data_IF_722633586016
#
_entry.id   IF_722633586016
#
_cell.length_a   1.000
_cell.length_b   1.000
_cell.length_c   1.000
_cell.angle_alpha   90.00
_cell.angle_beta   90.00
_cell.angle_gamma   90.00
#
_symmetry.space_group_name_H-M   'P 1'
#
loop_
_entity.id
_entity.type
_entity.pdbx_description
1 polymer ?
#
# COMPACT_ATOMS: atom_id res chain seq x y z
N UNK A 1 -1.63 11.87 -6.22
CA UNK A 1 -1.49 10.40 -5.86
C UNK A 1 -1.01 9.58 -5.51
N UNK A 2 -0.79 9.43 -4.09
CA UNK A 2 0.16 8.20 -3.76
C UNK A 2 -0.14 6.73 -3.42
N UNK A 3 0.09 6.04 -4.60
CA UNK A 3 -0.19 4.67 -4.58
C UNK A 3 0.47 3.92 -3.17
N UNK A 4 -0.48 3.01 -2.59
CA UNK A 4 0.16 2.30 -1.47
C UNK A 4 1.23 1.40 -1.63
N UNK A 5 1.36 0.92 -3.41
CA UNK A 5 2.28 -0.07 -3.39
C UNK A 5 4.07 0.52 -3.41
N UNK A 6 3.68 1.76 -3.93
CA UNK A 6 5.37 2.70 -3.73
C UNK A 6 6.02 2.97 -1.98
N UNK A 7 4.58 2.96 -1.13
CA UNK A 7 4.93 3.06 0.02
C UNK A 7 5.11 1.99 0.56
N UNK A 8 4.79 0.63 0.55
CA UNK A 8 5.49 -0.46 0.57
C UNK A 8 6.63 -0.87 0.26
N UNK A 9 7.04 -0.65 -0.66
CA UNK A 9 8.51 -0.70 -1.79
C UNK A 9 9.18 0.16 -0.83
N UNK A 10 9.48 0.93 -0.36
CA UNK A 10 9.94 2.07 0.54
C UNK A 10 10.04 1.05 2.29
N UNK A 11 8.94 0.54 2.39
CA UNK A 11 9.17 -0.23 3.62
C UNK A 11 9.99 -1.24 3.89
N UNK A 12 9.51 -1.80 2.52
CA UNK A 12 10.58 -3.29 2.65
C UNK A 12 12.32 -2.97 2.65
N UNK A 13 12.87 -1.44 2.16
CA UNK A 13 13.90 -1.53 2.02
C UNK A 13 14.62 -1.05 3.48
N UNK A 14 13.37 -0.60 4.59
CA UNK A 14 13.76 -0.52 6.36
C UNK A 14 13.38 -1.98 6.53
N UNK A 15 13.05 -2.44 6.10
CA UNK A 15 12.93 -3.70 7.00
C UNK A 15 13.84 -4.69 6.83
N UNK A 16 15.04 -4.78 7.79
CA UNK A 16 16.07 -5.80 7.92
C UNK A 16 15.77 -7.20 7.82
N UNK A 17 14.22 -7.65 7.22
CA UNK A 17 14.20 -9.14 7.05
C UNK A 17 14.07 -9.59 5.67
N UNK A 18 15.38 -10.12 4.86
CA UNK A 18 14.83 -10.49 3.54
C UNK A 18 13.78 -11.95 3.44
N UNK A 19 12.66 -12.12 4.10
CA UNK A 19 11.70 -13.13 4.56
C UNK A 19 10.38 -12.69 3.84
N UNK A 20 10.57 -10.96 4.63
CA UNK A 20 9.14 -10.28 4.24
C UNK A 20 9.20 -9.95 2.75
N UNK A 21 10.33 -9.54 2.03
CA UNK A 21 10.08 -8.98 0.57
C UNK A 21 10.04 -10.05 0.19
N UNK A 22 10.33 -11.35 0.40
CA UNK A 22 10.14 -12.70 -0.53
C UNK A 22 8.47 -13.04 -0.39
N UNK A 23 7.87 -12.90 0.70
CA UNK A 23 6.53 -13.04 1.29
C UNK A 23 6.10 -12.05 0.25
N UNK A 24 6.37 -11.10 0.05
CA UNK A 24 5.86 -9.82 -0.48
C UNK A 24 5.65 -10.25 -2.29
N UNK A 25 6.57 -10.77 -2.65
CA UNK A 25 7.28 -11.48 -4.06
C UNK A 25 6.29 -12.57 -4.15
N UNK A 26 5.89 -13.38 -3.29
CA UNK A 26 5.39 -14.60 -3.69
C UNK A 26 3.79 -14.40 -3.59
N UNK A 27 3.32 -13.79 -3.10
CA UNK A 27 2.23 -13.27 -2.89
C UNK A 27 1.85 -12.08 -2.25
N UNK A 28 1.63 -11.34 -3.64
CA UNK A 28 1.69 -9.86 -3.63
C UNK A 28 0.32 -9.23 -3.11
N UNK A 29 -0.81 -10.10 -3.31
CA UNK A 29 -1.70 -9.98 -2.96
C UNK A 29 -2.54 -9.65 -1.45
N UNK A 30 -2.21 -10.97 -0.90
CA UNK A 30 -2.56 -11.33 0.73
C UNK A 30 -1.63 -10.28 1.41
N UNK A 31 -0.33 -10.27 1.13
CA UNK A 31 0.45 -9.49 1.91
C UNK A 31 -0.06 -7.57 1.58
N UNK A 32 -0.71 -7.51 0.48
CA UNK A 32 -0.85 -6.15 0.60
C UNK A 32 -1.99 -5.52 1.28
N UNK A 33 -2.93 -6.53 1.61
CA UNK A 33 -4.32 -7.11 2.38
C UNK A 33 -4.08 -6.62 3.77
N UNK A 34 -2.96 -7.40 4.16
CA UNK A 34 -2.44 -7.74 5.25
C UNK A 34 -1.69 -6.00 5.79
N UNK A 35 -1.08 -5.70 5.31
CA UNK A 35 -0.24 -4.13 5.08
C UNK A 35 -1.04 -3.47 4.97
N UNK A 36 -1.99 -3.50 4.58
CA UNK A 36 -3.16 -2.34 4.51
C UNK A 36 -3.64 -2.17 5.54
N UNK A 37 -3.87 -2.91 6.89
CA UNK A 37 -4.59 -3.12 7.60
C UNK A 37 -3.55 -2.56 9.45
N UNK A 38 -2.55 -2.44 8.77
CA UNK A 38 -1.85 -1.36 9.81
C UNK A 38 -2.07 0.35 9.10
N UNK A 39 -2.08 0.21 8.10
CA UNK A 39 -2.42 1.53 7.38
C UNK A 39 -3.80 2.18 8.26
N UNK A 40 -4.61 1.53 8.54
CA UNK A 40 -5.83 2.00 9.13
C UNK A 40 -5.45 2.27 10.42
N UNK A 41 -4.64 1.92 11.15
CA UNK A 41 -3.53 2.27 12.62
C UNK A 41 -3.31 3.20 12.73
N UNK A 42 -2.48 3.67 11.31
CA UNK A 42 -1.65 4.63 10.73
C UNK A 42 -1.99 6.25 11.08
N UNK A 43 -3.86 6.34 10.39
CA UNK A 43 -4.08 7.38 10.61
C UNK A 43 -4.87 8.06 11.91
N UNK A 44 -4.44 7.18 12.62
CA UNK A 44 -5.15 7.59 13.97
C UNK A 44 -4.08 8.47 14.63
N UNK A 45 -2.80 8.44 14.13
CA UNK A 45 -1.61 9.04 14.64
C UNK A 45 -1.51 10.51 13.81
N UNK A 46 -2.22 10.94 12.79
CA UNK A 46 -1.87 11.78 12.17
C UNK A 46 -1.75 13.58 12.27
N UNK A 47 -0.92 14.23 12.24
CA UNK A 47 -0.58 15.53 12.48
C UNK A 47 -2.03 15.79 11.79
N UNK A 48 -3.10 17.06 12.07
CA UNK A 48 -3.72 17.66 11.32
C UNK A 48 -3.78 17.74 9.70
N UNK A 49 -2.60 17.92 9.39
CA UNK A 49 -1.67 18.50 8.33
C UNK A 49 -1.69 17.71 7.05
N UNK A 50 -1.24 16.10 7.89
CA UNK A 50 -1.03 15.31 7.05
C UNK A 50 -2.66 14.72 6.56
N UNK A 51 -3.28 14.66 7.88
CA UNK A 51 -4.50 14.32 7.50
C UNK A 51 -5.40 14.83 6.50
N UNK A 52 -5.66 16.06 5.97
CA UNK A 52 -5.93 17.00 5.47
C UNK A 52 -5.41 16.74 3.79
N UNK A 53 -3.92 15.74 3.89
CA UNK A 53 -3.71 15.85 2.33
C UNK A 53 -4.00 14.36 2.22
N UNK A 54 -4.40 13.56 3.08
CA UNK A 54 -4.65 11.93 2.95
C UNK A 54 -6.22 11.68 2.86
N UNK A 55 -6.66 12.84 2.86
CA UNK A 55 -8.53 12.51 3.85
C UNK A 55 -9.21 11.23 2.52
N UNK A 56 -8.59 10.91 1.55
CA UNK A 56 -9.27 10.09 0.81
C UNK A 56 -8.29 8.67 0.14
N UNK A 57 -8.93 8.24 0.78
CA UNK A 57 -8.02 6.90 0.99
C UNK A 57 -9.20 5.36 -0.30
N UNK A 58 -8.56 5.43 -1.07
CA UNK A 58 -8.89 4.05 -2.10
C UNK A 58 -8.41 2.95 -1.46
N UNK A 59 -8.93 2.02 -0.88
CA UNK A 59 -8.15 0.67 -0.05
C UNK A 59 -8.22 -0.10 -1.03
N UNK A 60 -7.45 -1.26 -0.82
CA UNK A 60 -6.90 -2.22 -1.57
C UNK A 60 -8.42 -3.44 -2.00
N UNK A 61 -8.48 -3.40 -3.29
CA UNK A 61 -9.69 -3.95 -4.18
C UNK A 61 -8.78 -5.23 -4.49
N UNK A 62 -9.65 -6.47 -4.96
CA UNK A 62 -9.19 -7.48 -5.99
C UNK A 62 -10.55 -8.30 -5.61
N UNK A 63 -11.25 -8.50 -7.42
CA UNK A 63 -12.11 -9.05 -7.79
C UNK A 63 -11.89 -9.91 -9.25
N UNK A 64 -12.92 -10.45 -9.04
CA UNK A 64 -13.06 -11.58 -10.41
C UNK A 64 -14.24 -11.55 -10.97
N UNK A 65 -14.16 -10.99 -12.52
CA UNK A 65 -15.36 -11.26 -13.33
C UNK A 65 -15.55 -12.28 -14.57
N UNK A 66 -16.56 -12.89 -14.23
CA UNK A 66 -16.63 -13.84 -15.02
C UNK A 66 -17.01 -13.61 -16.80
N UNK A 67 -16.79 -13.51 -17.69
CA UNK A 67 -17.08 -14.02 -19.02
C UNK A 67 -17.46 -14.91 -19.62
N UNK A 68 -18.90 -14.38 -20.39
CA UNK A 68 -20.21 -15.34 -20.92
C UNK A 68 -19.63 -14.80 -22.19
N UNK A 69 -18.87 -16.08 -23.01
CA UNK A 69 -18.30 -16.32 -24.46
C UNK A 69 -19.64 -16.51 -25.65
N UNK A 70 -19.97 -15.26 -26.61
CA UNK A 70 -20.85 -15.53 -27.24
C UNK A 70 -20.60 -16.19 -28.52
N UNK A 71 -19.08 -16.42 -28.45
CA UNK A 71 -18.81 -16.91 -29.91
C UNK A 71 -18.71 -16.17 -30.81
N UNK A 72 -18.83 -15.11 -30.66
CA UNK A 72 -18.91 -13.95 -31.99
C UNK A 72 -18.14 -12.55 -32.04
N UNK A 73 -17.59 -12.11 -30.56
CA UNK A 73 -17.34 -10.98 -30.45
C UNK A 73 -15.97 -11.29 -29.73
N UNK A 74 -14.95 -10.67 -29.71
CA UNK A 74 -13.54 -10.41 -28.90
C UNK A 74 -13.93 -10.01 -28.17
N UNK A 75 -14.53 -8.43 -27.72
CA UNK A 75 -14.19 -7.15 -27.26
C UNK A 75 -15.98 -7.63 -25.98
N UNK A 76 -15.47 -7.51 -24.79
CA UNK A 76 -16.73 -7.67 -24.02
C UNK A 76 -16.30 -6.08 -22.44
N UNK A 77 -17.74 -6.12 -22.55
CA UNK A 77 -18.23 -5.22 -21.67
C UNK A 77 -17.99 -5.74 -19.66
N UNK A 78 -16.95 -4.94 -19.26
CA UNK A 78 -17.03 -5.41 -18.03
C UNK A 78 -17.88 -4.95 -16.82
N UNK A 79 -18.86 -5.54 -16.19
CA UNK A 79 -19.46 -4.79 -15.37
C UNK A 79 -18.45 -4.15 -14.18
N UNK A 80 -17.57 -4.61 -13.67
CA UNK A 80 -16.74 -4.30 -12.40
C UNK A 80 -15.89 -3.14 -14.12
N UNK A 81 -15.83 -1.66 -12.58
CA UNK A 81 -14.66 -0.67 -12.51
C UNK A 81 -13.02 -0.83 -12.24
N UNK A 82 -12.31 -1.29 -13.26
CA UNK A 82 -10.97 -1.41 -12.51
C UNK A 82 -10.18 -0.04 -12.46
N UNK A 83 -9.67 0.27 -11.60
CA UNK A 83 -8.96 1.12 -11.22
C UNK A 83 -7.71 1.16 -12.48
N UNK A 84 -7.09 2.46 -12.67
CA UNK A 84 -6.41 2.85 -12.84
C UNK A 84 -4.75 2.01 -12.14
N UNK A 85 -3.53 1.37 -12.71
CA UNK A 85 -2.80 1.01 -11.58
C UNK A 85 -2.97 -0.47 -11.30
N UNK A 86 -4.14 -1.20 -11.50
CA UNK A 86 -4.64 -2.40 -11.29
C UNK A 86 -3.55 -3.55 -11.73
N UNK A 87 -3.55 -4.06 -11.55
CA UNK A 87 -2.64 -5.37 -12.13
C UNK A 87 -4.01 -6.15 -12.70
N UNK A 88 -4.03 -6.62 -13.82
CA UNK A 88 -4.73 -6.99 -14.56
C UNK A 88 -4.52 -8.94 -14.74
N UNK A 89 -4.84 -9.72 -15.10
CA UNK A 89 -4.60 -11.27 -15.66
C UNK A 89 -5.81 -11.60 -15.70
N UNK A 90 -6.12 -12.20 -17.04
CA UNK A 90 -7.07 -13.17 -18.10
C UNK A 90 -6.79 -13.98 -18.16
N UNK A 91 -8.18 -14.97 -17.79
CA UNK A 91 -7.60 -15.96 -17.70
C UNK A 91 -8.53 -17.00 -18.91
N UNK A 92 -7.63 -18.40 -19.41
CA UNK A 92 -9.04 -19.04 -20.37
C UNK A 92 -8.85 -20.46 -19.17
N UNK A 93 -9.86 -21.16 -19.29
CA UNK A 93 -10.19 -22.22 -18.75
C UNK A 93 -9.00 -22.50 -17.69
N UNK A 94 -8.66 -21.30 -16.86
CA UNK A 94 -7.44 -21.35 -15.54
C UNK A 94 -6.14 -20.67 -16.19
N UNK A 95 -5.79 -20.98 -17.25
CA UNK A 95 -4.67 -20.74 -17.91
C UNK A 95 -4.52 -18.82 -17.74
N UNK A 96 -3.25 -18.64 -18.09
CA UNK A 96 -3.17 -16.99 -18.18
C UNK A 96 -2.94 -16.80 -19.72
N UNK A 97 -3.87 -16.08 -20.04
CA UNK A 97 -3.58 -15.38 -21.77
C UNK A 97 -3.86 -13.97 -21.76
N UNK A 98 -3.29 -13.74 -23.31
CA UNK A 98 -2.99 -12.07 -23.31
C UNK A 98 -4.38 -11.37 -23.47
N UNK A 99 -4.28 -10.74 -23.03
CA UNK A 99 -5.62 -9.56 -23.92
C UNK A 99 -5.21 -8.18 -22.79
N UNK A 100 -6.07 -7.62 -23.46
CA UNK A 100 -6.10 -5.72 -23.73
C UNK A 100 -7.36 -5.39 -22.98
N UNK A 101 -6.64 -4.51 -21.45
CA UNK A 101 -8.19 -3.29 -21.42
C UNK A 101 -8.01 -2.05 -21.47
N UNK A 102 -9.48 -1.70 -21.82
CA UNK A 102 -9.55 -0.59 -22.21
C UNK A 102 -10.41 0.33 -21.21
N UNK A 103 -9.30 1.23 -20.18
CA UNK A 103 -9.74 1.84 -18.93
C UNK A 103 -10.99 2.50 -19.24
N UNK A 104 -10.79 3.51 -20.45
CA UNK A 104 -11.96 4.31 -21.02
C UNK A 104 -13.46 3.71 -20.89
N UNK A 105 -13.58 2.82 -21.59
CA UNK A 105 -14.75 2.31 -21.70
C UNK A 105 -14.88 0.54 -21.37
N UNK A 106 -13.89 0.46 -19.85
CA UNK A 106 -13.88 -0.33 -19.18
C UNK A 106 -14.56 -1.56 -20.06
N UNK A 107 -13.76 -2.22 -21.02
CA UNK A 107 -13.74 -3.46 -21.61
C UNK A 107 -12.62 -4.23 -21.78
N UNK A 108 -12.79 -5.35 -21.86
CA UNK A 108 -11.54 -6.26 -22.41
C UNK A 108 -11.58 -6.66 -23.96
N UNK A 109 -10.53 -6.76 -24.46
CA UNK A 109 -10.13 -7.35 -25.63
C UNK A 109 -9.47 -8.33 -25.77
N UNK A 110 -10.20 -9.45 -26.04
CA UNK A 110 -9.43 -10.68 -26.66
C UNK A 110 -8.31 -10.46 -27.90
N UNK A 111 -7.45 -10.94 -28.13
CA UNK A 111 -6.99 -11.35 -29.67
C UNK A 111 -7.83 -12.29 -30.40
N UNK A 112 -8.72 -13.04 -29.83
CA UNK A 112 -9.48 -14.12 -30.94
C UNK A 112 -11.10 -13.92 -30.10
N UNK A 113 -11.85 -14.38 -31.32
CA UNK A 113 -13.16 -14.92 -30.66
C UNK A 113 -13.04 -15.67 -29.49
N UNK A 114 -13.70 -15.43 -28.33
CA UNK A 114 -13.90 -16.50 -27.61
C UNK A 114 -14.82 -17.55 -27.87
N UNK A 115 -14.13 -18.76 -27.49
CA UNK A 115 -15.08 -20.00 -27.54
C UNK A 115 -16.53 -20.31 -26.86
N UNK A 116 -17.75 -20.40 -27.47
CA UNK A 116 -18.62 -20.71 -26.55
C UNK A 116 -18.79 -21.74 -25.38
N UNK A 117 -19.05 -21.68 -24.42
CA UNK A 117 -18.75 -22.69 -23.30
C UNK A 117 -17.15 -23.14 -22.69
N UNK A 118 -16.70 -22.02 -23.19
CA UNK A 118 -14.82 -21.63 -22.73
C UNK A 118 -15.19 -20.86 -21.23
N UNK A 119 -14.26 -21.37 -19.97
CA UNK A 119 -14.34 -20.01 -18.77
C UNK A 119 -13.35 -19.73 -19.03
N UNK A 120 -13.96 -18.53 -19.31
CA UNK A 120 -12.88 -17.04 -19.37
C UNK A 120 -13.26 -16.43 -17.95
N UNK A 121 -12.04 -15.50 -17.28
CA UNK A 121 -12.41 -14.54 -16.34
C UNK A 121 -11.09 -13.59 -16.69
N UNK A 122 -11.43 -12.00 -15.62
CA UNK A 122 -10.86 -11.04 -15.34
C UNK A 122 -10.54 -11.02 -14.18
N UNK A 123 -9.32 -11.36 -13.57
CA UNK A 123 -9.23 -11.02 -12.26
C UNK A 123 -8.19 -9.79 -12.17
N UNK A 124 -8.90 -8.40 -11.44
CA UNK A 124 -7.70 -7.44 -11.24
C UNK A 124 -7.26 -7.63 -9.73
N UNK A 125 -6.25 -6.76 -9.34
CA UNK A 125 -5.89 -6.61 -7.90
C UNK A 125 -5.46 -5.51 -8.25
N UNK A 126 -5.89 -3.90 -7.15
CA UNK A 126 -5.75 -3.03 -7.00
C UNK A 126 -4.89 -2.64 -5.68
N UNK A 127 -3.88 -2.43 -5.05
CA UNK A 127 -2.60 -1.67 -3.95
C UNK A 127 -3.79 -0.92 -2.81
N UNK A 128 -4.37 -0.19 -3.66
CA UNK A 128 -4.89 1.18 -2.92
C UNK A 128 -4.33 2.45 -3.13
N UNK A 129 -4.76 3.70 -2.71
CA UNK A 129 -3.95 4.24 -2.92
C UNK A 129 -4.62 6.05 -1.86
N UNK A 130 -3.86 6.39 -1.71
CA UNK A 130 -4.28 8.27 -1.44
C UNK A 130 -4.21 9.36 -2.36
N UNK A 131 -5.37 9.78 -2.56
CA UNK A 131 -6.11 10.53 -3.35
C UNK A 131 -5.72 12.04 -3.11
N UNK A 132 -4.88 12.54 -2.10
CA UNK A 132 -4.01 13.80 -1.81
C UNK A 132 -3.68 14.47 -2.95
N UNK A 133 -4.40 15.60 -3.49
CA UNK A 133 -4.30 17.01 -4.00
C UNK A 133 -2.64 17.20 -3.67
N UNK A 134 -1.36 17.54 -3.71
CA UNK A 134 -0.07 17.96 -3.03
C UNK A 134 0.08 19.47 -4.46
N UNK A 135 -0.75 19.68 -4.98
CA UNK A 135 -0.73 20.72 -5.75
C UNK A 135 -1.49 22.24 -5.17
N UNK A 136 -2.59 21.80 -4.31
CA UNK A 136 -2.76 22.65 -3.56
C UNK A 136 -2.22 23.34 -2.29
N UNK A 137 -1.04 22.41 -1.93
CA UNK A 137 -0.32 23.13 -0.94
C UNK A 137 0.57 24.28 -1.49
N UNK A 138 1.30 24.24 -2.98
CA UNK A 138 2.07 25.57 -3.55
C UNK A 138 1.73 25.03 -5.03
N UNK A 139 1.89 26.48 -5.49
CA UNK A 139 2.53 26.44 -7.38
C UNK A 139 3.49 25.75 -7.55
N UNK A 140 4.17 25.84 -6.61
CA UNK A 140 5.92 25.06 -7.16
C UNK A 140 5.81 23.85 -7.09
N UNK A 141 5.64 22.97 -8.65
CA UNK A 141 5.56 21.87 -8.23
C UNK A 141 6.85 20.98 -7.99
N UNK A 142 7.97 21.30 -8.22
CA UNK A 142 9.31 21.03 -7.34
C UNK A 142 8.87 20.72 -5.71
N UNK A 143 8.58 21.75 -5.36
CA UNK A 143 8.09 21.63 -3.65
C UNK A 143 7.01 21.23 -3.36
N UNK A 144 6.28 20.99 -4.43
CA UNK A 144 4.94 20.10 -4.44
C UNK A 144 5.49 18.53 -4.57
N UNK A 145 6.20 18.16 -5.48
CA UNK A 145 6.96 16.72 -5.61
C UNK A 145 7.83 16.43 -4.33
N UNK A 146 8.62 17.21 -3.84
CA UNK A 146 9.38 17.06 -2.71
C UNK A 146 8.63 16.77 -1.20
N UNK A 147 7.21 17.53 -0.99
CA UNK A 147 6.34 17.46 0.22
C UNK A 147 5.90 16.06 -0.37
N UNK A 148 5.55 15.55 -1.74
CA UNK A 148 4.74 14.28 -1.81
C UNK A 148 6.07 13.24 -0.98
N UNK A 149 6.96 13.24 -1.56
CA UNK A 149 8.07 12.57 -1.64
C UNK A 149 8.70 11.85 0.43
N UNK A 150 8.56 13.22 1.02
CA UNK A 150 8.31 12.72 2.20
C UNK A 150 7.12 12.48 2.87
N UNK A 151 5.96 12.63 2.23
CA UNK A 151 4.85 12.02 2.86
C UNK A 151 5.60 10.29 2.63
N UNK A 152 5.58 9.64 1.66
CA UNK A 152 5.61 8.46 1.39
C UNK A 152 6.90 8.38 2.19
N UNK A 153 7.61 8.96 2.68
CA UNK A 153 8.85 8.37 3.05
C UNK A 153 8.56 8.10 5.08
N UNK A 154 7.67 9.06 5.32
CA UNK A 154 6.75 9.32 6.71
C UNK A 154 5.89 8.27 6.59
N UNK A 155 5.00 7.63 5.35
CA UNK A 155 4.45 6.86 5.72
C UNK A 155 4.50 5.51 5.68
N UNK A 156 6.25 5.26 5.15
CA UNK A 156 6.95 3.53 4.89
C UNK A 156 7.56 3.99 6.12
N UNK A 157 7.83 4.65 6.84
CA UNK A 157 8.35 4.48 8.41
C UNK A 157 7.56 3.83 9.61
N UNK A 158 6.27 4.82 9.47
CA UNK A 158 4.90 4.42 10.14
C UNK A 158 4.51 2.86 9.86
N UNK A 159 4.50 2.61 8.88
CA UNK A 159 4.15 1.26 8.26
C UNK A 159 4.66 0.13 9.31
N UNK A 160 6.43 0.37 8.77
CA UNK A 160 7.05 -0.32 9.81
C UNK A 160 7.53 -0.70 11.28
N UNK A 161 7.03 0.91 11.89
CA UNK A 161 6.41 1.42 13.37
C UNK A 161 5.79 0.01 13.95
N UNK A 162 4.36 0.22 12.43
CA UNK A 162 3.25 -0.26 13.14
C UNK A 162 3.33 -1.47 13.17
N UNK A 163 3.88 -2.51 12.33
CA UNK A 163 3.95 -3.95 12.39
C UNK A 163 4.91 -4.27 13.18
N UNK A 164 6.37 -3.32 13.68
CA UNK A 164 7.11 -3.70 14.44
C UNK A 164 6.90 -4.18 15.81
N UNK A 165 5.42 -3.36 16.33
CA UNK A 165 4.92 -3.25 17.36
C UNK A 165 4.08 -4.64 17.32
N UNK A 166 3.49 -4.62 16.45
CA UNK A 166 2.26 -5.82 16.42
C UNK A 166 3.14 -7.06 16.38
N UNK A 167 3.77 -7.27 15.96
CA UNK A 167 5.04 -8.69 15.72
C UNK A 167 5.46 -8.71 17.74
N UNK A 168 6.13 -7.60 18.35
CA UNK A 168 6.37 -7.43 19.30
C UNK A 168 5.12 -7.55 20.34
N UNK A 169 4.25 -7.42 19.98
CA UNK A 169 3.38 -7.98 21.53
C UNK A 169 2.66 -9.38 20.75
N UNK A 170 2.69 -10.02 19.83
CA UNK A 170 2.63 -11.17 19.17
C UNK A 170 3.67 -12.01 20.37
N UNK A 171 5.07 -11.52 19.69
CA UNK A 171 6.10 -12.39 20.37
C UNK A 171 5.81 -12.43 22.07
N UNK A 172 5.76 -11.09 22.68
CA UNK A 172 5.46 -11.31 24.29
C UNK A 172 4.35 -12.17 24.79
N UNK A 173 3.37 -12.39 23.91
CA UNK A 173 2.24 -12.93 24.58
C UNK A 173 2.08 -14.28 24.18
N UNK A 174 3.78 -14.69 23.27
CA UNK A 174 3.70 -16.14 23.13
C UNK A 174 4.74 -16.63 24.08
N UNK A 175 5.50 -15.63 24.63
CA UNK A 175 6.48 -15.67 25.49
C UNK A 175 5.83 -16.11 27.02
N UNK A 176 4.55 -15.47 27.04
CA UNK A 176 4.35 -15.06 28.38
C UNK A 176 3.33 -16.72 28.76
N UNK A 177 2.43 -17.42 27.54
CA UNK A 177 1.98 -18.73 27.45
C UNK A 177 3.15 -19.64 27.14
N UNK A 178 4.10 -19.69 26.79
CA UNK A 178 5.28 -20.33 27.33
C UNK A 178 6.10 -20.64 28.49
N UNK A 179 5.80 -19.08 29.25
CA UNK A 179 6.47 -19.31 30.89
C UNK A 179 5.70 -20.24 31.91
N UNK A 180 4.21 -20.05 31.36
CA UNK A 180 3.41 -20.90 32.02
C UNK A 180 3.60 -22.53 31.83
N UNK A 181 3.97 -22.96 31.05
CA UNK A 181 4.45 -24.25 30.49
C UNK A 181 5.78 -24.69 30.46
N UNK A 182 6.92 -24.90 31.62
CA UNK A 182 8.04 -25.44 31.89
C UNK A 182 8.88 -25.50 30.88
N UNK A 183 8.52 -24.78 30.21
CA UNK A 183 9.95 -24.21 28.60
C UNK A 183 10.49 -23.17 28.78
N UNK A 184 12.32 -23.31 29.78
CA UNK A 184 12.64 -22.44 29.56
C UNK A 184 13.60 -22.10 28.15
N UNK A 185 12.38 -21.51 27.36
CA UNK A 185 12.80 -20.73 25.92
C UNK A 185 13.70 -18.88 26.70
N UNK A 186 14.95 -19.30 26.63
CA UNK A 186 15.66 -17.72 26.95
C UNK A 186 15.96 -17.34 25.53
N UNK A 187 14.97 -16.05 25.33
CA UNK A 187 15.09 -15.39 24.59
C UNK A 187 15.74 -14.56 23.86
N UNK A 188 16.89 -14.41 22.82
CA UNK A 188 18.12 -13.54 23.09
C UNK A 188 17.61 -12.22 23.18
N UNK A 189 17.91 -11.58 24.31
CA UNK A 189 17.04 -10.82 25.01
C UNK A 189 18.04 -9.38 24.74
N UNK A 190 18.75 -9.76 23.95
CA UNK A 190 19.83 -8.42 23.39
C UNK A 190 19.41 -8.54 22.24
N UNK A 191 18.87 -9.29 21.11
CA UNK A 191 18.42 -9.49 19.81
C UNK A 191 16.94 -8.39 19.92
N UNK A 192 15.86 -8.80 20.75
CA UNK A 192 14.83 -8.09 21.04
C UNK A 192 15.21 -6.54 21.60
N UNK A 193 16.23 -6.14 22.33
CA UNK A 193 16.63 -5.00 22.93
C UNK A 193 16.83 -4.23 21.53
N UNK A 194 17.52 -4.67 21.01
CA UNK A 194 18.14 -3.84 19.65
C UNK A 194 17.38 -3.40 18.79
N UNK A 195 16.06 -4.75 18.67
CA UNK A 195 15.12 -4.18 17.56
C UNK A 195 13.65 -3.40 18.33
N UNK A 196 13.95 -3.34 19.40
CA UNK A 196 13.17 -2.51 20.09
C UNK A 196 13.94 -0.62 20.31
N UNK A 197 15.13 -0.51 19.99
CA UNK A 197 15.53 0.31 20.28
C UNK A 197 15.83 1.12 18.56
N UNK A 198 15.78 0.07 18.10
CA UNK A 198 15.88 0.59 16.13
C UNK A 198 14.83 1.25 15.72
N UNK A 199 13.26 0.10 16.41
CA UNK A 199 11.87 0.73 16.46
C UNK A 199 11.85 2.58 16.98
N UNK A 200 12.26 2.53 18.08
CA UNK A 200 12.53 3.60 18.86
C UNK A 200 13.27 5.17 18.06
N UNK A 201 14.52 4.15 17.51
CA UNK A 201 15.29 5.59 16.70
C UNK A 201 14.09 5.69 15.71
N UNK A 202 13.25 5.09 14.66
CA UNK A 202 12.71 5.12 13.66
C UNK A 202 11.43 6.57 14.04
N UNK A 203 10.63 5.90 15.02
CA UNK A 203 10.11 6.85 16.02
C UNK A 203 10.40 8.29 16.07
N UNK A 204 11.86 8.64 16.97
CA UNK A 204 12.11 9.65 17.19
C UNK A 204 12.07 10.58 15.47
N UNK A 205 12.60 9.68 14.45
CA UNK A 205 12.89 10.36 13.36
C UNK A 205 11.98 10.73 12.60
N UNK A 206 10.59 9.85 12.61
CA UNK A 206 9.68 10.08 11.87
C UNK A 206 8.43 11.23 12.31
N UNK A 207 8.87 11.75 13.68
CA UNK A 207 8.25 12.63 14.20
C UNK A 207 9.12 13.77 13.89
N UNK A 208 10.37 14.38 14.01
CA UNK A 208 11.10 14.89 13.58
C UNK A 208 10.80 15.35 11.89
N UNK A 209 10.72 14.65 11.48
CA UNK A 209 10.52 14.68 9.31
C UNK A 209 9.38 15.17 9.45
N UNK A 210 7.94 14.45 10.42
CA UNK A 210 6.60 14.82 10.74
C UNK A 210 6.57 16.47 10.86
N UNK A 211 7.38 17.17 11.84
CA UNK A 211 7.66 18.46 12.58
C UNK A 211 7.83 19.05 11.36
N UNK A 212 9.23 18.87 10.88
CA UNK A 212 9.72 19.66 9.57
C UNK A 212 8.73 19.84 8.15
N UNK A 213 8.06 19.38 8.37
CA UNK A 213 7.32 18.78 7.01
C UNK A 213 5.92 19.89 7.40
N UNK A 214 5.59 19.71 8.43
CA UNK A 214 4.03 20.71 8.73
C UNK A 214 4.71 22.15 8.59
N UNK A 215 6.24 22.89 9.35
CA UNK A 215 6.75 24.00 9.39
C UNK A 215 6.76 24.13 7.64
N UNK A 216 7.41 22.91 6.98
CA UNK A 216 7.25 23.33 5.13
C UNK A 216 6.08 23.57 4.69
N UNK A 217 5.10 23.11 4.89
CA UNK A 217 3.42 23.40 4.47
C UNK A 217 2.91 24.74 5.10
N UNK A 218 2.85 24.90 5.99
CA UNK A 218 2.96 26.00 6.59
C UNK A 218 3.20 27.39 5.83
N UNK A 219 4.84 27.12 5.70
CA UNK A 219 5.15 28.22 5.25
C UNK A 219 5.46 28.21 3.64
N UNK A 220 5.07 27.51 3.04
CA UNK A 220 4.48 27.21 1.54
C UNK A 220 2.89 27.99 1.26
N UNK A 221 2.57 27.67 2.53
CA UNK A 221 0.81 28.07 2.11
C UNK A 221 0.91 30.20 2.46
N UNK A 222 2.01 30.42 3.37
CA UNK A 222 1.59 31.43 3.15
C UNK A 222 2.58 32.38 2.30
N UNK A 223 3.63 31.90 2.11
CA UNK A 223 4.45 32.57 0.67
C UNK A 223 3.60 32.73 -0.28
N UNK A 224 2.37 32.09 -0.74
CA UNK A 224 1.53 32.27 -1.46
C UNK A 224 0.63 33.54 -1.26
N UNK A 225 0.41 34.36 0.00
CA UNK A 225 -0.36 35.62 0.33
C UNK A 225 0.36 36.78 0.46
N UNK A 226 1.88 36.82 0.40
CA UNK A 226 2.63 37.76 0.24
C UNK A 226 3.29 38.48 -1.07
N UNK A 227 2.70 37.73 -2.17
CA UNK A 227 2.67 38.20 -3.67
C UNK A 227 1.42 38.48 -4.00
N UNK A 228 1.37 39.61 -3.09
CA UNK A 228 -0.28 40.96 -3.88
C UNK A 228 0.63 41.68 -3.43
#
# INVERSE_FOLDING_TARGET
MILFEEIYNKAFTLFDDPKITKAYETNKIIFCKYMYGFFNNISIYEPVIIGQILSDITPPKGEIEVIEADGVTSEYQLSLSIPENSQIIFRENGDTVAAQYNFENNTVIFPNVLEVGGEYSVEYYFAGCYNGDFSSITNNTLVAKNIEQKVKDILARLLVISWSESVRDMLTDIQGLLRDTDFKLTPNSQILNSKVNWVKTLQEKNQEDQTKLSWQVRFSKNNGKFSR
#
